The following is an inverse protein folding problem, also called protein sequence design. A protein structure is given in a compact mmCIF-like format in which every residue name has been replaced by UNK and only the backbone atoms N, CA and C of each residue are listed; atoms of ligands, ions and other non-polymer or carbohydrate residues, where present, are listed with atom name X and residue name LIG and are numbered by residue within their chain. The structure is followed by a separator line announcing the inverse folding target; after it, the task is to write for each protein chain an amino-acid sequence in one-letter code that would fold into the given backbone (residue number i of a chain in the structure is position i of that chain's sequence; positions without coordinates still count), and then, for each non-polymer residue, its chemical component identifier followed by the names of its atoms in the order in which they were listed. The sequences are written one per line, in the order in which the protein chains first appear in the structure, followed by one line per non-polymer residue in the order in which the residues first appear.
data_IF_709887190279
#
_entry.id   IF_709887190279
#
_cell.length_a   1.000
_cell.length_b   1.000
_cell.length_c   1.000
_cell.angle_alpha   90.00
_cell.angle_beta   90.00
_cell.angle_gamma   90.00
#
_symmetry.space_group_name_H-M   'P 1'
#
loop_
_entity.id
_entity.type
_entity.pdbx_description
1 polymer ?
#
# COMPACT_ATOMS: atom_id res chain seq x y z
N UNK A 1 35.65 -16.56 -14.51
CA UNK A 1 34.24 -16.40 -14.83
C UNK A 1 33.76 -17.10 -15.90
N UNK A 2 32.73 -17.64 -16.19
CA UNK A 2 31.55 -18.88 -16.58
C UNK A 2 31.93 -18.45 -18.13
N UNK A 3 31.98 -19.47 -19.25
CA UNK A 3 31.31 -18.60 -20.57
C UNK A 3 30.46 -18.44 -20.55
N UNK A 4 29.56 -18.82 -19.77
CA UNK A 4 27.88 -18.37 -20.25
C UNK A 4 27.73 -16.91 -19.04
N UNK A 5 28.71 -16.54 -18.50
CA UNK A 5 28.40 -14.88 -17.56
C UNK A 5 29.29 -14.05 -18.74
N UNK A 6 30.29 -14.22 -19.60
CA UNK A 6 31.05 -13.28 -20.45
C UNK A 6 30.14 -13.65 -22.03
N UNK A 7 29.59 -14.46 -22.27
CA UNK A 7 28.55 -14.25 -23.01
C UNK A 7 26.81 -13.39 -22.50
N UNK A 8 26.78 -13.74 -21.17
CA UNK A 8 25.57 -12.53 -20.90
C UNK A 8 25.95 -11.49 -21.03
N UNK A 9 27.34 -11.21 -20.37
CA UNK A 9 27.73 -9.88 -19.66
C UNK A 9 28.27 -9.12 -21.08
N UNK A 10 28.31 -9.73 -22.55
CA UNK A 10 28.81 -8.77 -23.97
C UNK A 10 27.31 -8.31 -24.38
N UNK A 11 26.00 -9.07 -24.57
CA UNK A 11 24.67 -9.24 -24.47
C UNK A 11 24.63 -7.84 -23.78
N UNK A 12 24.48 -7.63 -22.63
CA UNK A 12 23.98 -6.60 -21.56
C UNK A 12 25.04 -5.42 -21.93
N UNK A 13 26.28 -5.40 -21.90
CA UNK A 13 27.20 -4.08 -22.58
C UNK A 13 26.80 -3.58 -23.50
N UNK A 14 26.44 -4.20 -24.75
CA UNK A 14 26.16 -4.20 -26.20
C UNK A 14 24.46 -3.07 -25.87
N UNK A 15 23.79 -3.36 -25.26
CA UNK A 15 22.50 -3.05 -25.18
C UNK A 15 22.00 -1.79 -23.69
N UNK A 16 22.27 -2.01 -22.91
CA UNK A 16 22.38 -2.21 -21.11
C UNK A 16 23.37 -1.35 -21.00
N UNK A 17 24.50 -0.49 -21.46
CA UNK A 17 25.99 -0.32 -20.56
C UNK A 17 25.47 -0.09 -18.89
N UNK A 18 24.77 1.13 -18.77
CA UNK A 18 25.05 1.24 -17.22
C UNK A 18 24.00 0.34 -16.55
N UNK A 19 23.52 -1.05 -17.01
CA UNK A 19 23.00 -1.84 -16.31
C UNK A 19 23.75 -3.00 -16.14
N UNK A 20 24.84 -3.09 -16.85
CA UNK A 20 25.95 -4.04 -16.44
C UNK A 20 26.97 -3.59 -15.07
N UNK A 21 27.36 -2.32 -15.50
CA UNK A 21 27.46 -1.63 -14.57
C UNK A 21 27.06 -1.61 -13.12
N UNK A 22 26.02 -1.55 -12.83
CA UNK A 22 25.20 -1.89 -11.61
C UNK A 22 25.14 -3.53 -11.24
N UNK A 23 24.80 -3.94 -12.44
CA UNK A 23 25.14 -5.83 -11.92
C UNK A 23 26.34 -6.14 -11.61
N UNK A 24 27.48 -5.72 -12.09
CA UNK A 24 28.87 -5.52 -11.44
C UNK A 24 28.79 -5.47 -10.18
N UNK A 25 28.44 -4.63 -9.45
CA UNK A 25 28.30 -3.94 -7.95
C UNK A 25 27.35 -4.87 -7.02
N UNK A 26 26.69 -5.90 -7.73
CA UNK A 26 25.41 -6.56 -6.60
C UNK A 26 26.57 -7.54 -6.15
N UNK A 27 26.62 -7.94 -5.04
CA UNK A 27 26.74 -9.33 -4.10
C UNK A 27 26.15 -9.95 -4.25
N UNK A 28 26.56 -11.10 -5.43
CA UNK A 28 26.15 -12.23 -5.62
C UNK A 28 26.16 -13.56 -4.80
N UNK A 29 27.47 -13.26 -4.27
CA UNK A 29 28.35 -14.35 -3.34
C UNK A 29 27.80 -14.23 -2.34
N UNK A 30 27.20 -13.69 -1.67
CA UNK A 30 26.39 -13.23 -0.07
C UNK A 30 25.01 -14.58 -0.63
N UNK A 31 24.72 -14.54 -1.48
CA UNK A 31 23.31 -15.39 -1.73
C UNK A 31 23.68 -16.76 -1.03
N UNK A 32 22.82 -17.27 -0.66
CA UNK A 32 22.67 -18.51 -0.29
C UNK A 32 21.44 -19.40 -1.27
N UNK A 33 22.08 -19.88 -2.10
CA UNK A 33 21.67 -20.46 -3.86
C UNK A 33 21.74 -22.07 -3.39
N UNK A 34 21.18 -22.72 -3.96
CA UNK A 34 21.07 -24.18 -3.95
C UNK A 34 20.53 -24.42 -5.03
N UNK A 35 21.06 -25.58 -5.52
CA UNK A 35 20.13 -26.46 -6.90
C UNK A 35 19.07 -27.32 -6.25
N UNK A 36 18.19 -27.32 -6.97
CA UNK A 36 16.83 -28.10 -6.32
C UNK A 36 16.65 -29.19 -7.72
N UNK A 37 17.04 -30.34 -7.40
CA UNK A 37 16.06 -31.11 -8.26
C UNK A 37 14.79 -31.99 -8.22
N UNK A 38 14.51 -32.33 -9.46
CA UNK A 38 13.45 -32.87 -9.17
C UNK A 38 13.22 -34.22 -10.72
N UNK A 39 12.09 -33.50 -11.90
CA UNK A 39 12.01 -34.05 -12.63
C UNK A 39 13.29 -33.29 -14.03
N UNK A 40 13.22 -32.26 -13.69
CA UNK A 40 14.14 -30.83 -14.07
C UNK A 40 15.22 -30.53 -13.09
N UNK A 41 15.21 -29.11 -13.34
CA UNK A 41 16.32 -28.51 -12.03
C UNK A 41 16.15 -27.18 -11.95
N UNK A 42 16.45 -26.30 -10.70
CA UNK A 42 15.31 -25.16 -10.64
C UNK A 42 16.96 -24.59 -9.90
N UNK A 43 17.10 -23.43 -9.64
CA UNK A 43 17.87 -22.70 -8.82
C UNK A 43 16.74 -22.38 -7.08
N UNK A 44 17.33 -22.45 -6.01
CA UNK A 44 16.24 -21.90 -4.79
C UNK A 44 17.55 -21.24 -4.01
N UNK A 45 16.65 -20.04 -3.99
CA UNK A 45 17.69 -18.76 -3.20
C UNK A 45 16.86 -18.28 -1.87
N UNK A 46 17.85 -19.29 -0.63
CA UNK A 46 17.06 -19.07 0.47
C UNK A 46 15.81 -19.86 1.29
N UNK A 47 15.71 -20.78 0.43
CA UNK A 47 14.41 -21.61 0.16
C UNK A 47 13.51 -21.49 -0.68
N UNK A 48 13.73 -20.39 -1.49
CA UNK A 48 12.58 -20.24 -2.64
C UNK A 48 13.12 -20.56 -3.89
N UNK A 49 12.35 -21.59 -4.40
CA UNK A 49 12.83 -22.06 -5.71
C UNK A 49 11.99 -20.77 -6.70
N UNK A 50 12.69 -20.32 -7.97
CA UNK A 50 12.88 -19.41 -9.20
C UNK A 50 11.74 -19.90 -9.72
N UNK A 51 11.99 -21.14 -9.89
CA UNK A 51 11.00 -21.56 -10.88
C UNK A 51 10.62 -23.29 -10.90
N UNK A 52 9.60 -23.68 -11.50
CA UNK A 52 9.27 -25.28 -11.18
C UNK A 52 10.76 -26.13 -11.32
N UNK A 53 10.43 -27.18 -10.31
CA UNK A 53 12.08 -27.99 -10.20
C UNK A 53 11.60 -29.53 -11.11
N UNK A 54 10.38 -29.43 -11.58
CA UNK A 54 9.70 -30.27 -12.25
C UNK A 54 9.64 -29.99 -13.56
N UNK A 55 8.70 -29.34 -14.36
CA UNK A 55 9.27 -28.22 -15.59
C UNK A 55 9.03 -27.25 -15.82
N UNK A 56 10.11 -26.62 -16.23
CA UNK A 56 10.20 -25.06 -16.43
C UNK A 56 9.46 -24.43 -17.86
N UNK A 57 9.40 -25.10 -18.82
CA UNK A 57 8.95 -24.65 -19.86
C UNK A 57 7.29 -24.85 -19.36
N UNK A 58 6.75 -25.52 -18.96
CA UNK A 58 5.16 -26.12 -19.06
C UNK A 58 4.98 -25.02 -17.82
N UNK A 59 6.21 -24.69 -16.45
CA UNK A 59 5.52 -23.44 -15.83
C UNK A 59 5.10 -22.11 -16.65
N UNK A 60 6.03 -22.02 -17.48
CA UNK A 60 6.18 -20.77 -18.12
C UNK A 60 5.00 -20.42 -19.36
N UNK A 61 4.59 -21.62 -19.97
CA UNK A 61 3.40 -21.44 -20.48
C UNK A 61 2.47 -21.28 -19.94
N UNK A 62 1.64 -22.09 -18.92
CA UNK A 62 1.02 -22.19 -18.09
C UNK A 62 0.71 -20.47 -17.30
N UNK A 63 1.84 -20.08 -17.37
CA UNK A 63 1.49 -18.48 -16.90
C UNK A 63 1.76 -17.25 -17.99
N UNK A 64 2.05 -17.43 -18.64
CA UNK A 64 1.94 -16.74 -20.30
C UNK A 64 0.70 -16.74 -20.51
N UNK A 65 -0.26 -17.87 -20.49
CA UNK A 65 -1.42 -18.04 -21.27
C UNK A 65 -2.53 -17.37 -20.15
N UNK A 66 -2.23 -16.81 -19.35
CA UNK A 66 -3.07 -15.78 -18.35
C UNK A 66 -3.24 -14.37 -18.49
N UNK A 67 -2.11 -14.11 -19.63
CA UNK A 67 -2.23 -12.46 -20.18
C UNK A 67 -3.09 -12.73 -21.34
N UNK A 68 -3.69 -11.58 -21.94
CA UNK A 68 -4.27 -11.62 -23.51
C UNK A 68 -3.36 -11.61 -24.38
N UNK A 69 -3.69 -12.63 -25.44
CA UNK A 69 -2.80 -12.79 -26.27
C UNK A 69 -2.69 -12.27 -27.25
N UNK A 70 -3.49 -10.91 -27.70
CA UNK A 70 -3.03 -9.23 -28.44
C UNK A 70 -2.48 -8.36 -27.94
N UNK A 71 -1.54 -8.87 -26.58
CA UNK A 71 -0.94 -7.73 -25.80
C UNK A 71 0.12 -7.74 -26.51
N UNK A 72 0.31 -6.22 -27.68
CA UNK A 72 1.46 -6.05 -27.80
C UNK A 72 2.99 -5.59 -27.05
N UNK A 73 2.88 -5.06 -25.97
CA UNK A 73 3.64 -4.60 -25.19
C UNK A 73 3.24 -5.71 -23.27
N UNK A 74 4.38 -6.29 -23.19
CA UNK A 74 4.52 -7.05 -21.75
C UNK A 74 4.92 -6.30 -20.78
N UNK A 75 4.48 -6.11 -19.54
CA UNK A 75 5.93 -5.97 -18.62
C UNK A 75 6.27 -7.38 -17.57
N UNK A 76 7.09 -7.53 -17.76
CA UNK A 76 7.39 -8.67 -16.28
C UNK A 76 7.98 -8.02 -15.40
N UNK A 77 7.78 -8.81 -14.44
CA UNK A 77 8.42 -8.51 -13.53
C UNK A 77 9.30 -9.53 -12.81
N UNK A 78 10.62 -9.39 -12.63
CA UNK A 78 11.29 -10.66 -12.63
C UNK A 78 11.76 -11.11 -13.75
N UNK A 79 13.32 -12.10 -13.92
CA UNK A 79 13.97 -12.79 -14.41
C UNK A 79 13.61 -14.09 -14.25
N UNK A 80 13.19 -14.53 -13.50
CA UNK A 80 13.48 -16.22 -13.27
C UNK A 80 14.47 -16.89 -13.99
N UNK A 81 14.63 -17.66 -14.51
CA UNK A 81 15.60 -18.34 -15.27
C UNK A 81 15.85 -18.29 -16.71
N UNK A 82 14.95 -16.90 -17.02
CA UNK A 82 15.07 -16.82 -18.50
C UNK A 82 13.50 -17.28 -19.36
N UNK A 83 12.88 -18.68 -18.94
CA UNK A 83 11.99 -19.04 -19.23
C UNK A 83 10.52 -18.55 -19.61
N UNK A 84 10.13 -17.97 -18.88
CA UNK A 84 8.88 -16.75 -19.41
C UNK A 84 9.62 -16.11 -20.42
N UNK A 85 10.53 -15.36 -20.11
CA UNK A 85 10.94 -14.24 -21.41
C UNK A 85 10.84 -15.34 -23.06
N UNK A 86 11.38 -16.35 -22.66
CA UNK A 86 11.66 -17.18 -24.21
C UNK A 86 10.30 -17.44 -24.57
N UNK A 87 9.16 -17.84 -23.79
CA UNK A 87 7.69 -18.32 -24.17
C UNK A 87 6.94 -17.10 -24.62
N UNK A 88 7.29 -15.99 -23.69
CA UNK A 88 6.87 -14.80 -24.19
C UNK A 88 7.11 -14.11 -25.28
N UNK A 89 7.72 -14.53 -25.93
CA UNK A 89 8.96 -14.16 -27.09
C UNK A 89 8.55 -15.16 -29.00
N UNK A 90 7.57 -16.26 -28.04
CA UNK A 90 7.12 -17.08 -29.21
C UNK A 90 5.84 -16.36 -29.94
N UNK A 91 5.63 -15.68 -28.91
CA UNK A 91 4.13 -14.96 -29.47
C UNK A 91 4.33 -13.58 -30.38
N UNK A 92 3.79 -14.09 -31.58
CA UNK A 92 3.94 -13.15 -32.77
C UNK A 92 3.16 -11.90 -32.98
N UNK A 93 1.98 -11.53 -31.46
CA UNK A 93 1.70 -10.30 -31.29
C UNK A 93 2.48 -9.24 -30.46
N UNK A 94 3.44 -9.92 -30.09
CA UNK A 94 4.33 -8.93 -29.04
C UNK A 94 5.50 -8.69 -29.81
N UNK A 95 5.19 -6.89 -29.44
CA UNK A 95 6.07 -5.84 -30.33
C UNK A 95 6.95 -5.36 -29.19
N UNK A 96 7.29 -5.65 -27.98
CA UNK A 96 8.04 -5.22 -26.83
C UNK A 96 7.80 -5.80 -25.68
N UNK A 97 8.60 -6.59 -24.85
CA UNK A 97 8.57 -7.34 -23.46
C UNK A 97 9.77 -6.58 -22.98
N UNK A 98 8.75 -5.50 -21.45
CA UNK A 98 9.52 -4.82 -20.83
C UNK A 98 9.98 -5.65 -19.84
N UNK A 99 11.27 -5.82 -19.35
CA UNK A 99 11.33 -6.72 -18.33
C UNK A 99 12.20 -5.94 -17.59
N UNK A 100 11.81 -6.27 -15.83
CA UNK A 100 12.35 -5.44 -14.85
C UNK A 100 12.65 -6.33 -13.69
N UNK A 101 14.15 -6.20 -13.48
CA UNK A 101 14.90 -6.88 -12.26
C UNK A 101 14.33 -6.18 -10.85
N UNK A 102 13.85 -7.47 -9.69
CA UNK A 102 12.95 -6.88 -8.67
C UNK A 102 14.45 -7.46 -8.09
N UNK A 103 15.37 -8.05 -8.09
CA UNK A 103 16.67 -8.79 -7.23
C UNK A 103 17.75 -8.69 -8.03
N UNK A 104 19.00 -7.23 -8.01
CA UNK A 104 20.30 -7.34 -8.55
C UNK A 104 20.91 -8.22 -8.24
N UNK A 105 21.03 -8.46 -7.49
CA UNK A 105 22.02 -10.07 -6.78
C UNK A 105 21.36 -11.65 -7.24
N UNK A 106 20.20 -11.66 -7.30
CA UNK A 106 19.60 -12.76 -7.98
C UNK A 106 19.83 -12.72 -9.17
N UNK A 107 19.53 -11.49 -10.27
CA UNK A 107 19.89 -11.94 -11.55
C UNK A 107 21.43 -12.43 -12.15
N UNK A 108 22.02 -11.19 -11.16
CA UNK A 108 23.86 -11.45 -11.69
C UNK A 108 23.91 -13.05 -11.48
N UNK A 109 23.72 -13.61 -10.17
CA UNK A 109 24.03 -14.67 -9.99
C UNK A 109 23.13 -15.70 -11.64
N UNK A 110 22.31 -15.92 -12.18
CA UNK A 110 21.31 -15.98 -12.69
C UNK A 110 22.07 -16.04 -14.08
N UNK A 111 22.69 -14.75 -14.10
CA UNK A 111 23.49 -14.21 -15.50
C UNK A 111 25.17 -15.35 -15.52
N UNK A 112 25.49 -15.60 -14.47
CA UNK A 112 26.76 -15.83 -14.29
C UNK A 112 26.64 -18.12 -14.07
N UNK A 113 25.62 -18.37 -13.92
CA UNK A 113 25.27 -19.54 -14.06
C UNK A 113 24.77 -19.81 -15.01
N UNK A 114 24.09 -19.85 -15.70
CA UNK A 114 22.98 -20.11 -16.97
C UNK A 114 23.15 -18.86 -18.30
N UNK A 115 23.53 -19.43 -19.34
CA UNK A 115 23.64 -18.72 -20.82
C UNK A 115 21.55 -18.35 -20.98
N UNK A 116 21.80 -16.94 -20.96
CA UNK A 116 20.06 -16.02 -20.81
C UNK A 116 20.23 -15.41 -22.31
N UNK A 117 21.02 -15.78 -23.45
CA UNK A 117 21.76 -14.90 -24.42
C UNK A 117 20.79 -15.23 -25.58
N UNK A 118 20.04 -16.07 -25.28
CA UNK A 118 18.42 -15.99 -26.51
C UNK A 118 17.88 -14.82 -26.27
N UNK A 119 16.86 -14.69 -25.40
CA UNK A 119 16.33 -13.53 -25.03
C UNK A 119 17.09 -12.18 -24.75
N UNK A 120 17.88 -12.47 -24.40
CA UNK A 120 19.12 -10.50 -23.65
C UNK A 120 19.32 -9.87 -25.34
N UNK A 121 19.24 -11.19 -26.59
CA UNK A 121 19.74 -10.40 -27.66
C UNK A 121 18.84 -9.94 -28.62
N UNK A 122 17.43 -10.42 -28.19
CA UNK A 122 15.92 -9.99 -28.59
C UNK A 122 15.76 -8.81 -28.93
N UNK A 123 15.83 -8.04 -29.91
CA UNK A 123 15.46 -6.67 -30.35
C UNK A 123 14.32 -6.05 -29.73
N UNK A 124 12.98 -7.21 -29.48
CA UNK A 124 12.21 -6.77 -28.48
C UNK A 124 12.34 -6.08 -27.38
N UNK A 125 12.96 -7.05 -26.32
CA UNK A 125 13.58 -6.93 -25.07
C UNK A 125 14.20 -5.54 -24.54
N UNK A 126 13.56 -5.09 -23.70
CA UNK A 126 13.96 -4.19 -23.07
C UNK A 126 14.17 -4.00 -21.71
N UNK A 127 15.64 -3.84 -20.57
CA UNK A 127 16.03 -5.02 -19.51
C UNK A 127 16.00 -3.16 -18.70
N UNK A 128 15.76 -3.35 -17.26
CA UNK A 128 15.91 -2.70 -16.17
C UNK A 128 15.35 -2.64 -14.54
N UNK A 129 15.80 -1.60 -14.03
CA UNK A 129 15.14 -2.27 -12.45
C UNK A 129 14.26 -1.92 -12.42
N UNK A 130 13.05 -2.88 -11.57
CA UNK A 130 11.90 -2.20 -11.45
C UNK A 130 12.07 -0.85 -10.62
N UNK A 131 12.62 -0.50 -9.34
CA UNK A 131 12.69 0.58 -8.89
C UNK A 131 13.00 1.69 -9.38
N UNK A 132 13.62 1.89 -10.52
CA UNK A 132 13.52 2.92 -11.48
C UNK A 132 12.24 3.60 -11.82
N UNK A 133 11.40 2.85 -12.04
CA UNK A 133 9.73 3.11 -12.49
C UNK A 133 9.05 4.05 -10.98
N UNK A 134 8.61 5.13 -11.39
CA UNK A 134 7.10 5.69 -10.57
C UNK A 134 6.27 4.97 -9.80
N UNK A 135 5.96 4.24 -10.59
CA UNK A 135 4.47 3.55 -10.63
C UNK A 135 4.62 2.35 -11.24
N UNK A 136 4.08 0.97 -11.18
CA UNK A 136 3.68 -0.43 -12.26
C UNK A 136 3.48 0.32 -13.65
N UNK A 137 3.41 -0.55 -14.34
CA UNK A 137 3.01 -0.43 -15.89
C UNK A 137 2.41 -1.64 -16.19
N UNK A 138 0.96 -1.65 -16.99
CA UNK A 138 0.05 -2.53 -17.30
C UNK A 138 0.02 -3.13 -18.93
N UNK A 139 0.14 -4.35 -19.27
CA UNK A 139 -0.58 -5.49 -18.65
C UNK A 139 0.80 -6.00 -18.05
N UNK A 140 1.27 -6.31 -17.26
CA UNK A 140 2.30 -7.02 -16.55
C UNK A 140 1.77 -8.52 -15.94
N UNK A 141 3.29 -9.24 -16.16
CA UNK A 141 3.58 -10.65 -14.95
C UNK A 141 4.43 -10.01 -14.05
N UNK A 142 3.92 -10.40 -12.98
CA UNK A 142 5.35 -11.04 -11.49
C UNK A 142 5.36 -12.19 -11.14
N UNK A 143 6.35 -12.33 -11.16
CA UNK A 143 7.31 -13.82 -10.85
C UNK A 143 7.00 -13.92 -8.83
N UNK A 144 5.77 -14.57 -8.93
CA UNK A 144 6.19 -15.05 -7.35
C UNK A 144 7.29 -14.84 -6.23
N UNK A 145 8.30 -15.38 -7.14
CA UNK A 145 9.31 -15.83 -6.29
C UNK A 145 9.98 -14.86 -6.20
N UNK A 146 10.10 -13.99 -7.32
CA UNK A 146 10.90 -12.89 -6.99
C UNK A 146 10.24 -11.86 -6.71
N UNK A 147 8.74 -11.54 -6.43
CA UNK A 147 7.97 -10.92 -5.39
C UNK A 147 8.54 -11.14 -3.85
N UNK A 148 8.50 -12.28 -3.71
CA UNK A 148 9.30 -12.72 -2.15
C UNK A 148 10.87 -12.77 -2.21
N UNK A 149 11.53 -12.56 -2.78
CA UNK A 149 13.06 -11.81 -3.21
C UNK A 149 13.40 -10.93 -3.46
N UNK A 150 12.51 -9.91 -3.79
CA UNK A 150 12.54 -8.20 -4.17
C UNK A 150 13.83 -7.78 -3.21
N UNK A 151 14.70 -7.16 -3.64
CA UNK A 151 15.66 -6.27 -2.85
C UNK A 151 15.10 -5.16 -2.53
N UNK A 152 16.03 -4.43 -1.28
CA UNK A 152 15.49 -3.10 -1.06
C UNK A 152 15.09 -2.09 -2.17
N UNK A 153 15.88 -1.82 -3.08
CA UNK A 153 15.97 -0.66 -3.68
C UNK A 153 13.85 -1.13 -4.78
N UNK A 154 14.03 -2.29 -4.70
CA UNK A 154 12.62 -2.94 -5.67
C UNK A 154 11.70 -2.68 -5.05
N UNK A 155 11.91 -2.66 -3.58
CA UNK A 155 10.65 -2.78 -2.54
C UNK A 155 9.41 -2.10 -2.85
N UNK A 156 9.22 -0.76 -3.15
CA UNK A 156 8.38 -0.17 -3.59
C UNK A 156 7.41 -0.86 -5.01
N UNK A 157 8.12 -0.82 -5.80
CA UNK A 157 7.64 -1.80 -6.51
C UNK A 157 6.73 -2.74 -6.62
N UNK A 158 7.58 -3.94 -5.77
CA UNK A 158 7.45 -5.01 -5.17
C UNK A 158 5.62 -4.49 -4.63
N UNK A 159 5.98 -3.99 -3.91
CA UNK A 159 4.57 -3.70 -2.82
C UNK A 159 3.25 -2.57 -3.92
N UNK A 160 3.40 -2.17 -4.65
CA UNK A 160 2.56 -2.59 -6.14
C UNK A 160 1.88 -3.22 -6.39
N UNK A 161 2.70 -4.24 -6.91
CA UNK A 161 2.09 -5.29 -7.65
C UNK A 161 1.88 -5.94 -6.72
N UNK A 162 2.11 -6.30 -5.58
CA UNK A 162 1.66 -7.34 -4.40
C UNK A 162 0.07 -6.58 -4.36
N UNK A 163 0.14 -5.26 -3.91
CA UNK A 163 -1.38 -4.69 -4.30
C UNK A 163 -2.54 -4.72 -4.95
N UNK A 164 -1.91 -4.65 -6.40
CA UNK A 164 -2.06 -5.34 -7.85
C UNK A 164 -2.70 -6.77 -7.96
N UNK A 165 -1.82 -7.61 -7.53
CA UNK A 165 -2.30 -9.03 -7.38
C UNK A 165 -3.53 -9.15 -6.61
N UNK A 166 -3.47 -8.49 -5.79
CA UNK A 166 -4.49 -8.94 -4.35
C UNK A 166 -5.86 -8.17 -4.50
N UNK A 167 -5.91 -7.08 -5.17
CA UNK A 167 -7.13 -6.20 -5.23
C UNK A 167 -8.33 -6.97 -5.29
N UNK A 168 -8.35 -7.78 -6.29
CA UNK A 168 -9.64 -8.63 -6.45
C UNK A 168 -10.08 -9.53 -5.40
N UNK A 169 -9.26 -10.54 -4.79
CA UNK A 169 -9.32 -10.72 -3.66
C UNK A 169 -9.69 -9.96 -2.51
N UNK A 170 -8.87 -8.66 -2.15
CA UNK A 170 -9.65 -7.77 -1.42
C UNK A 170 -10.36 -7.20 -0.93
N UNK A 171 -11.36 -7.22 -2.38
CA UNK A 171 -12.89 -6.58 -2.61
C UNK A 171 -13.88 -7.61 -2.59
N UNK A 172 -13.31 -8.89 -2.59
CA UNK A 172 -14.62 -9.80 -2.76
C UNK A 172 -15.67 -10.10 -1.17
N UNK A 173 -15.17 -9.00 -0.36
CA UNK A 173 -16.57 -9.06 0.67
C UNK A 173 -16.97 -7.85 0.42
N UNK A 174 -16.84 -6.75 -0.39
CA UNK A 174 -17.75 -5.61 -0.66
C UNK A 174 -18.30 -5.52 -1.76
N UNK A 175 -19.35 -6.84 -1.91
CA UNK A 175 -20.26 -7.26 -3.55
C UNK A 175 -21.33 -6.18 -2.92
N UNK A 176 -21.76 -5.20 -3.68
CA UNK A 176 -22.55 -4.40 -3.81
C UNK A 176 -24.52 -4.44 -3.44
N UNK A 177 -24.08 -5.84 -4.46
CA UNK A 177 -25.57 -6.62 -4.10
C UNK A 177 -25.77 -7.86 -3.18
N UNK A 178 -24.44 -7.74 -1.88
CA UNK A 178 -24.85 -8.95 -0.89
C UNK A 178 -26.11 -8.25 0.03
N UNK A 179 -26.71 -9.24 0.76
CA UNK A 179 -27.79 -8.94 1.75
C UNK A 179 -27.19 -8.27 2.73
N UNK A 180 -25.93 -8.53 3.11
CA UNK A 180 -25.35 -7.91 3.93
C UNK A 180 -25.12 -6.20 3.98
N UNK A 181 -24.51 -6.32 2.66
CA UNK A 181 -24.67 -4.42 2.74
C UNK A 181 -25.80 -3.78 2.07
N UNK A 182 -26.93 -4.51 1.75
CA UNK A 182 -27.90 -3.79 1.01
C UNK A 182 -28.74 -3.60 2.57
N UNK A 183 -28.89 -4.67 3.43
CA UNK A 183 -29.39 -4.54 4.57
C UNK A 183 -28.63 -3.65 5.63
N UNK A 184 -27.54 -3.40 6.04
CA UNK A 184 -26.66 -2.18 6.57
C UNK A 184 -27.30 -0.79 5.80
N UNK A 185 -27.32 -0.41 4.27
CA UNK A 185 -27.37 0.28 3.96
C UNK A 185 -28.39 0.85 3.84
N UNK A 186 -29.34 0.15 3.62
CA UNK A 186 -30.87 0.64 4.22
C UNK A 186 -31.28 0.60 5.83
N UNK A 187 -30.62 0.23 6.64
CA UNK A 187 -30.89 0.45 8.32
C UNK A 187 -30.31 2.02 8.40
N UNK A 188 -29.27 2.38 7.76
CA UNK A 188 -28.58 3.91 7.49
C UNK A 188 -29.77 4.95 7.08
N UNK A 189 -30.20 4.44 6.02
CA UNK A 189 -30.81 5.15 5.65
C UNK A 189 -31.58 6.46 6.22
N UNK A 190 -32.29 6.26 6.86
CA UNK A 190 -32.81 7.83 8.08
C UNK A 190 -31.65 8.43 8.27
N UNK A 191 -30.63 8.43 9.01
CA UNK A 191 -29.41 8.76 9.14
C UNK A 191 -28.77 9.04 8.07
N UNK A 192 -28.38 9.03 7.08
CA UNK A 192 -27.79 9.66 5.55
C UNK A 192 -28.67 10.70 5.27
N UNK A 193 -30.17 10.44 5.25
CA UNK A 193 -31.48 11.14 4.81
C UNK A 193 -31.59 12.91 5.59
N UNK A 194 -31.04 12.76 7.00
CA UNK A 194 -31.49 13.52 7.89
C UNK A 194 -29.88 14.29 8.40
N UNK A 195 -28.91 13.56 8.41
CA UNK A 195 -27.53 14.38 8.59
C UNK A 195 -26.58 15.17 7.85
N UNK A 196 -26.07 16.12 7.56
CA UNK A 196 -25.39 16.84 6.79
C UNK A 196 -24.18 16.33 6.02
N UNK A 197 -24.33 17.30 4.50
CA UNK A 197 -23.65 16.72 3.49
C UNK A 197 -22.01 16.45 3.90
N UNK A 198 -20.90 16.05 3.91
CA UNK A 198 -19.79 16.31 4.12
C UNK A 198 -18.80 17.19 3.04
N UNK A 199 -19.54 17.69 2.25
CA UNK A 199 -19.09 18.86 1.28
C UNK A 199 -19.18 20.12 2.12
N UNK A 200 -20.18 20.46 3.18
CA UNK A 200 -19.80 21.64 3.49
C UNK A 200 -18.72 21.97 4.62
N UNK A 201 -18.11 20.81 4.93
CA UNK A 201 -16.98 21.36 5.44
C UNK A 201 -15.89 21.55 4.26
N UNK A 202 -16.05 21.45 3.50
CA UNK A 202 -15.28 21.84 1.82
C UNK A 202 -14.33 23.32 1.97
N UNK A 203 -13.34 23.35 2.26
CA UNK A 203 -13.24 24.97 1.97
C UNK A 203 -13.08 25.53 3.07
N UNK A 204 -13.86 25.03 4.14
CA UNK A 204 -13.67 25.92 5.29
C UNK A 204 -12.30 26.14 6.77
N UNK A 205 -11.40 25.53 6.02
CA UNK A 205 -9.76 25.42 6.52
C UNK A 205 -8.96 26.32 5.87
N UNK A 206 -9.58 27.50 5.09
CA UNK A 206 -8.03 26.92 3.73
C UNK A 206 -6.84 27.84 4.73
N UNK A 207 -5.59 27.31 4.44
CA UNK A 207 -4.21 27.51 4.56
C UNK A 207 -4.20 27.18 5.96
N UNK A 208 -5.38 26.30 6.38
CA UNK A 208 -4.72 25.81 7.81
C UNK A 208 -4.10 24.80 8.14
N UNK A 209 -3.26 24.66 9.06
CA UNK A 209 -2.23 23.36 9.20
C UNK A 209 -3.51 22.02 9.68
N UNK A 210 -3.23 21.18 9.45
CA UNK A 210 -4.60 19.97 9.89
C UNK A 210 -3.52 18.59 10.34
N UNK A 211 -3.70 18.10 11.79
CA UNK A 211 -3.05 16.69 12.06
C UNK A 211 -4.22 15.93 11.78
N UNK A 212 -3.75 14.62 10.87
CA UNK A 212 -4.35 13.95 10.59
C UNK A 212 -3.58 12.29 11.56
N UNK A 213 -4.80 11.95 12.51
CA UNK A 213 -4.32 11.03 13.13
C UNK A 213 -4.79 9.63 13.55
N UNK A 214 -3.69 8.89 12.81
CA UNK A 214 -4.32 7.19 12.86
C UNK A 214 -3.55 6.74 14.32
N UNK A 215 -3.89 5.67 14.24
CA UNK A 215 -3.26 4.60 15.23
C UNK A 215 -2.44 3.53 15.35
N UNK A 216 -1.60 3.83 14.85
CA UNK A 216 -0.52 3.48 14.72
C UNK A 216 0.56 3.73 16.09
N UNK A 217 1.42 2.53 16.46
CA UNK A 217 2.18 2.49 18.00
C UNK A 217 2.78 3.53 18.13
N UNK A 218 3.24 4.63 17.05
CA UNK A 218 4.02 5.45 17.03
C UNK A 218 3.55 7.01 17.43
N UNK A 219 2.31 7.04 17.62
CA UNK A 219 1.34 8.00 18.61
C UNK A 219 1.58 8.02 19.60
N UNK A 220 1.78 6.90 20.73
CA UNK A 220 2.43 6.72 22.11
C UNK A 220 3.37 7.90 22.37
N UNK A 221 4.27 8.20 21.49
CA UNK A 221 5.56 9.08 21.71
C UNK A 221 5.29 10.35 21.39
N UNK A 222 3.34 10.55 21.14
CA UNK A 222 3.21 12.10 20.50
C UNK A 222 2.23 12.31 21.65
N UNK A 223 1.85 11.17 22.55
CA UNK A 223 0.27 12.10 23.06
C UNK A 223 0.37 12.99 23.86
N UNK A 224 1.88 13.17 24.67
CA UNK A 224 1.99 14.79 25.53
C UNK A 224 2.25 15.69 24.95
N UNK A 225 2.83 16.13 23.30
CA UNK A 225 2.70 17.01 22.82
C UNK A 225 1.58 17.22 22.40
N UNK A 226 1.02 16.34 21.83
CA UNK A 226 -0.42 16.56 21.30
C UNK A 226 -1.45 17.08 22.56
N UNK A 227 -1.16 16.67 23.51
CA UNK A 227 -2.16 17.68 24.78
C UNK A 227 -1.55 18.75 25.10
N UNK A 228 -0.46 18.90 24.44
CA UNK A 228 -0.07 20.25 24.73
C UNK A 228 -0.44 21.15 24.09
N UNK A 229 -0.60 20.87 22.85
CA UNK A 229 -0.76 21.40 21.15
C UNK A 229 -2.57 21.83 21.46
N UNK A 230 -3.15 20.74 21.72
CA UNK A 230 -4.18 21.03 21.90
C UNK A 230 -4.90 22.33 23.31
N UNK A 231 -4.00 22.49 24.10
CA UNK A 231 -4.51 23.29 24.87
C UNK A 231 -4.23 24.86 24.52
N UNK A 232 -3.89 24.92 23.10
CA UNK A 232 -3.50 26.28 22.63
C UNK A 232 -4.56 27.06 22.03
N UNK A 233 -4.53 27.77 22.28
CA UNK A 233 -5.71 28.97 21.60
C UNK A 233 -5.64 28.92 19.75
N UNK A 234 -4.16 28.86 19.22
CA UNK A 234 -4.43 28.64 17.90
C UNK A 234 -3.58 27.55 17.69
N UNK A 235 -4.16 26.76 17.35
CA UNK A 235 -3.64 25.28 17.21
C UNK A 235 -3.81 24.53 15.60
N UNK A 236 -3.68 23.68 15.29
CA UNK A 236 -3.77 22.85 14.02
C UNK A 236 -5.40 21.81 14.02
N UNK A 237 -5.94 22.05 12.93
CA UNK A 237 -6.96 20.89 13.37
C UNK A 237 -6.70 19.85 13.23
N UNK A 238 -7.66 18.68 14.58
CA UNK A 238 -7.08 17.61 14.55
C UNK A 238 -8.16 16.81 14.13
N UNK A 239 -8.24 15.91 13.33
CA UNK A 239 -8.82 14.79 12.26
C UNK A 239 -7.95 13.61 12.72
N UNK A 240 -8.68 12.82 13.65
CA UNK A 240 -8.56 11.96 14.00
C UNK A 240 -9.28 10.01 13.45
N UNK A 241 -8.47 9.14 13.37
CA UNK A 241 -9.34 8.36 12.35
C UNK A 241 -10.07 7.29 13.71
N UNK A 242 -10.89 6.49 13.37
CA UNK A 242 -11.78 6.01 14.75
C UNK A 242 -11.50 5.36 15.47
N UNK A 243 -10.02 4.29 14.88
CA UNK A 243 -9.73 3.55 16.15
C UNK A 243 -8.49 4.31 16.92
N UNK A 244 -7.91 5.41 16.54
CA UNK A 244 -7.57 6.41 17.36
C UNK A 244 -8.33 7.33 18.64
N UNK A 245 -9.54 7.28 18.25
CA UNK A 245 -10.17 8.61 18.64
C UNK A 245 -10.45 8.16 20.64
N UNK A 246 -10.68 6.51 21.04
CA UNK A 246 -10.32 6.13 22.41
C UNK A 246 -9.23 6.33 22.97
N UNK A 247 -7.91 5.97 22.07
CA UNK A 247 -6.64 6.64 22.67
C UNK A 247 -6.57 8.04 23.11
N UNK A 248 -6.51 8.29 22.12
CA UNK A 248 -6.88 9.82 22.46
C UNK A 248 -7.76 10.38 23.72
N UNK A 249 -9.06 10.22 23.55
CA UNK A 249 -9.83 10.30 25.24
C UNK A 249 -9.38 10.21 26.04
N UNK A 250 -8.61 9.12 25.93
CA UNK A 250 -7.83 8.52 27.32
C UNK A 250 -6.80 9.06 28.12
N UNK A 251 -5.83 9.59 26.52
CA UNK A 251 -4.93 10.49 27.22
C UNK A 251 -5.14 12.01 27.20
N UNK A 252 -6.81 12.32 27.53
CA UNK A 252 -7.33 13.60 27.56
C UNK A 252 -6.97 14.58 26.04
N UNK A 253 -6.81 13.95 25.58
CA UNK A 253 -6.89 14.70 23.83
C UNK A 253 -8.28 14.67 23.27
N UNK A 254 -9.14 15.75 23.37
CA UNK A 254 -9.94 15.75 22.45
C UNK A 254 -9.78 15.76 20.84
N UNK A 255 -10.07 15.40 19.72
CA UNK A 255 -9.79 15.18 18.51
C UNK A 255 -11.20 16.64 17.71
N UNK A 256 -11.06 17.34 16.91
CA UNK A 256 -12.07 18.20 16.23
C UNK A 256 -13.26 17.36 15.58
N UNK A 257 -12.57 16.71 14.29
CA UNK A 257 -13.15 15.40 13.58
C UNK A 257 -12.62 14.25 14.11
N UNK A 258 -13.57 12.89 13.98
CA UNK A 258 -13.39 11.93 13.88
C UNK A 258 -13.95 11.58 12.59
N UNK A 259 -13.22 10.66 11.40
CA UNK A 259 -13.80 9.64 10.66
C UNK A 259 -14.05 8.45 10.80
N UNK A 260 -14.78 7.90 10.63
CA UNK A 260 -15.13 6.13 10.60
C UNK A 260 -15.92 5.80 9.14
N UNK A 261 -15.51 4.47 8.43
CA UNK A 261 -16.00 4.31 7.55
C UNK A 261 -15.97 2.63 7.42
N UNK A 262 -15.68 1.88 8.38
CA UNK A 262 -15.23 0.48 8.76
C UNK A 262 -16.89 -0.21 9.50
N UNK A 263 -17.24 -0.85 8.82
CA UNK A 263 -18.58 -1.77 8.94
C UNK A 263 -18.52 -2.62 10.56
N UNK A 264 -17.40 -2.48 10.94
CA UNK A 264 -16.93 -3.68 12.16
C UNK A 264 -16.41 -2.90 13.49
N UNK A 265 -16.39 -1.22 13.34
CA UNK A 265 -16.24 -0.29 14.34
C UNK A 265 -17.54 -0.27 15.49
N UNK A 266 -17.60 -0.70 16.51
CA UNK A 266 -18.42 -0.45 17.49
C UNK A 266 -18.01 0.84 19.03
N UNK A 267 -18.91 0.34 19.55
CA UNK A 267 -18.83 1.32 20.70
C UNK A 267 -17.62 1.68 21.85
N UNK A 268 -17.23 0.53 21.64
CA UNK A 268 -15.76 0.30 22.27
C UNK A 268 -14.53 1.25 21.74
N UNK A 269 -14.65 1.07 19.63
CA UNK A 269 -13.67 2.37 19.05
C UNK A 269 -14.37 3.79 18.75
N UNK A 270 -15.65 3.79 18.94
CA UNK A 270 -16.23 5.41 18.90
C UNK A 270 -17.23 5.03 20.36
N UNK A 271 -16.48 5.42 21.35
CA UNK A 271 -17.62 5.76 22.78
C UNK A 271 -17.98 6.98 22.41
N UNK A 272 -19.57 7.09 22.18
CA UNK A 272 -20.25 8.31 22.56
C UNK A 272 -20.03 9.24 23.87
N UNK A 273 -19.13 8.89 24.89
CA UNK A 273 -19.21 10.30 25.46
C UNK A 273 -18.45 11.19 25.45
N UNK A 274 -18.88 12.29 26.06
CA UNK A 274 -18.02 13.34 25.24
C UNK A 274 -18.05 13.68 24.03
N UNK A 275 -18.58 13.27 23.04
CA UNK A 275 -18.85 13.19 22.31
C UNK A 275 -19.28 14.66 21.40
N UNK A 276 -19.81 15.52 22.57
CA UNK A 276 -20.85 16.38 21.98
C UNK A 276 -20.30 17.66 21.09
N UNK A 277 -18.81 17.96 21.54
CA UNK A 277 -18.41 18.73 21.12
C UNK A 277 -17.30 18.59 19.52
N UNK A 278 -17.43 16.79 19.32
CA UNK A 278 -16.69 16.57 18.41
C UNK A 278 -17.54 16.32 17.03
N UNK A 279 -16.98 16.38 15.77
CA UNK A 279 -17.38 16.05 15.33
C UNK A 279 -17.45 15.05 14.05
N UNK A 280 -18.48 14.39 13.65
CA UNK A 280 -18.16 12.76 13.29
C UNK A 280 -18.73 13.31 11.69
N UNK A 281 -17.49 12.84 10.84
CA UNK A 281 -17.95 12.47 9.41
C UNK A 281 -17.69 10.76 9.42
N UNK A 282 -18.40 10.44 8.62
CA UNK A 282 -19.07 9.00 8.94
C UNK A 282 -19.12 8.45 6.54
N UNK A 283 -19.15 7.48 6.73
CA UNK A 283 -19.37 6.65 5.29
C UNK A 283 -20.77 5.49 5.67
N UNK A 284 -21.92 5.18 4.89
CA UNK A 284 -22.84 4.33 5.43
C UNK A 284 -23.05 2.84 5.84
N UNK A 285 -21.89 2.48 5.85
CA UNK A 285 -21.23 1.40 6.57
C UNK A 285 -21.29 1.37 7.57
N UNK A 286 -20.88 2.25 8.82
CA UNK A 286 -21.18 2.24 10.06
C UNK A 286 -22.19 1.91 10.67
N UNK A 287 -22.46 1.00 11.66
CA UNK A 287 -23.50 0.97 12.54
C UNK A 287 -24.41 1.95 12.98
N UNK A 288 -25.37 2.11 12.56
CA UNK A 288 -26.02 3.02 12.66
C UNK A 288 -26.55 2.87 13.89
N UNK A 289 -26.54 2.11 14.83
CA UNK A 289 -26.96 2.62 16.09
C UNK A 289 -25.16 3.03 16.71
N UNK A 290 -24.80 2.69 16.44
CA UNK A 290 -23.11 3.73 17.04
C UNK A 290 -23.40 4.88 16.56
N UNK A 291 -23.81 5.63 15.03
CA UNK A 291 -24.15 6.98 14.83
C UNK A 291 -24.93 7.51 15.29
N UNK A 292 -26.52 6.87 15.56
CA UNK A 292 -27.39 7.20 16.54
C UNK A 292 -26.75 7.64 17.81
N UNK A 293 -26.06 7.15 18.62
CA UNK A 293 -25.14 7.35 19.60
C UNK A 293 -24.38 8.68 20.19
N UNK A 294 -24.37 9.05 18.36
CA UNK A 294 -23.55 10.24 18.38
C UNK A 294 -23.50 11.47 19.25
N UNK A 295 -23.50 12.07 20.09
CA UNK A 295 -24.23 13.49 20.56
C UNK A 295 -23.46 14.89 19.45
N UNK A 296 -22.13 14.51 19.06
CA UNK A 296 -21.98 15.92 18.27
C UNK A 296 -22.29 15.78 16.99
N UNK A 297 -22.31 16.96 15.90
CA UNK A 297 -22.62 17.18 14.10
C UNK A 297 -22.14 15.90 13.52
N UNK A 298 -22.75 15.21 13.07
CA UNK A 298 -22.97 14.49 12.12
C UNK A 298 -22.69 14.67 10.54
N UNK A 299 -21.82 14.32 9.98
CA UNK A 299 -21.54 14.32 7.86
C UNK A 299 -21.47 13.02 7.35
N UNK A 300 -22.80 13.00 6.62
CA UNK A 300 -22.09 12.21 5.59
C UNK A 300 -21.31 12.28 4.72
N UNK A 301 -20.89 11.17 3.77
CA UNK A 301 -20.64 11.24 2.39
C UNK A 301 -20.30 9.91 2.20
N UNK A 302 -20.13 9.53 1.02
CA UNK A 302 -19.72 8.53 0.21
C UNK A 302 -18.50 8.12 -0.25
N UNK A 303 -18.05 7.26 -0.42
CA UNK A 303 -16.51 6.54 -1.46
C UNK A 303 -17.15 6.55 -2.83
N UNK A 304 -16.12 6.16 -4.23
CA UNK A 304 -16.56 5.91 -5.08
C UNK A 304 -16.75 5.17 -5.31
N UNK A 305 -17.03 3.67 -4.52
CA UNK A 305 -17.19 2.26 -4.31
C UNK A 305 -18.52 1.88 -4.88
N UNK A 306 -18.98 0.41 -5.85
CA UNK A 306 -20.10 0.57 -6.33
C UNK A 306 -21.26 0.08 -4.85
N UNK A 307 -20.63 -0.17 -4.40
CA UNK A 307 -21.95 -0.48 -2.78
C UNK A 307 -22.35 0.74 -2.30
N UNK A 308 -21.98 2.11 -2.68
CA UNK A 308 -23.06 3.01 -2.46
C UNK A 308 -23.49 3.73 -3.56
N UNK A 309 -23.50 3.06 -4.95
CA UNK A 309 -24.30 3.43 -5.97
C UNK A 309 -25.30 3.95 -6.07
N UNK A 310 -26.35 3.05 -5.58
CA UNK A 310 -27.63 3.26 -5.80
C UNK A 310 -28.08 4.07 -4.56
N UNK A 311 -27.41 3.95 -3.48
CA UNK A 311 -27.41 5.32 -2.26
C UNK A 311 -27.25 6.47 -2.84
N UNK A 312 -26.30 6.88 -3.94
CA UNK A 312 -26.13 8.04 -4.02
C UNK A 312 -26.65 8.51 -4.96
N UNK A 313 -27.73 7.55 -5.70
CA UNK A 313 -28.79 8.45 -6.64
C UNK A 313 -29.71 8.48 -5.97
N UNK A 314 -30.24 8.00 -4.93
CA UNK A 314 -31.54 8.31 -4.54
C UNK A 314 -31.00 9.81 -3.25
N UNK A 315 -29.96 9.33 -2.57
CA UNK A 315 -29.50 10.30 -1.72
C UNK A 315 -28.03 10.91 -1.98
N UNK A 316 -28.30 11.88 -2.93
CA UNK A 316 -26.97 12.71 -3.22
C UNK A 316 -26.32 13.31 -1.68
N UNK A 317 -25.26 12.84 -1.93
CA UNK A 317 -23.99 13.63 -0.97
C UNK A 317 -22.75 13.52 -1.63
N UNK A 318 -21.39 14.45 -1.22
CA UNK A 318 -20.24 14.45 -1.26
C UNK A 318 -19.54 12.90 -1.16
N UNK A 319 -18.72 13.01 -2.00
CA UNK A 319 -17.50 11.90 -2.06
C UNK A 319 -16.23 12.05 -1.30
N UNK A 320 -15.75 11.14 -0.27
CA UNK A 320 -14.40 11.26 -0.04
C UNK A 320 -13.36 10.26 -0.69
N UNK A 321 -12.45 10.10 -0.74
CA UNK A 321 -11.44 9.16 -1.51
C UNK A 321 -10.91 7.85 0.06
N UNK A 322 -11.02 6.62 -0.59
CA UNK A 322 -11.08 5.42 0.42
C UNK A 322 -10.58 4.47 -0.33
N UNK A 323 -8.83 4.20 -0.16
CA UNK A 323 -8.05 3.21 -0.57
C UNK A 323 -8.00 1.87 0.43
N UNK A 324 -9.05 1.86 1.25
CA UNK A 324 -9.30 0.43 2.55
C UNK A 324 -8.85 0.48 3.36
N UNK A 325 -8.61 2.17 4.13
CA UNK A 325 -7.99 2.32 5.36
C UNK A 325 -8.88 3.93 5.97
N UNK A 326 -9.35 3.90 6.92
CA UNK A 326 -9.83 5.31 7.39
C UNK A 326 -8.96 6.26 7.02
N UNK A 327 -7.52 6.13 7.30
CA UNK A 327 -6.48 7.13 6.96
C UNK A 327 -6.81 8.03 5.62
N UNK A 328 -7.15 7.17 4.43
CA UNK A 328 -7.46 7.66 3.20
C UNK A 328 -8.47 8.97 3.40
N UNK A 329 -9.85 8.47 3.55
CA UNK A 329 -10.92 9.37 3.90
C UNK A 329 -10.58 10.81 4.60
N UNK A 330 -10.10 10.29 6.01
CA UNK A 330 -9.73 11.16 7.15
C UNK A 330 -8.25 12.65 6.43
N UNK A 331 -7.23 12.36 5.14
CA UNK A 331 -6.67 12.89 4.98
C UNK A 331 -6.98 13.63 3.40
N UNK A 332 -7.82 12.95 2.84
CA UNK A 332 -9.01 13.61 1.77
C UNK A 332 -9.51 14.45 2.37
N UNK A 333 -10.42 14.58 3.57
CA UNK A 333 -10.88 15.34 4.31
C UNK A 333 -10.30 16.63 4.48
N UNK A 334 -9.16 16.77 5.28
CA UNK A 334 -7.98 17.37 5.18
C UNK A 334 -7.64 18.46 3.89
N UNK A 335 -7.33 17.47 2.99
CA UNK A 335 -7.34 18.70 1.89
C UNK A 335 -8.54 19.01 1.62
N UNK A 336 -10.08 18.23 1.62
CA UNK A 336 -10.69 19.11 0.93
C UNK A 336 -11.14 19.86 1.35
N UNK A 337 -11.09 20.37 3.14
CA UNK A 337 -11.41 21.47 3.97
C UNK A 337 -10.52 22.83 3.33
N UNK A 338 -9.49 22.67 2.94
CA UNK A 338 -8.63 23.68 2.45
C UNK A 338 -7.23 23.82 2.91
N UNK A 339 -6.56 22.39 3.37
CA UNK A 339 -5.60 22.06 4.15
C UNK A 339 -3.96 22.12 3.39
N UNK A 340 -3.39 23.44 3.48
CA UNK A 340 -1.84 23.39 2.81
C UNK A 340 -0.85 22.45 3.44
N UNK A 341 -1.60 22.17 4.31
CA UNK A 341 0.02 21.60 4.93
C UNK A 341 -0.60 20.43 6.13
N UNK A 342 -0.24 19.49 6.02
CA UNK A 342 -0.94 18.17 6.61
C UNK A 342 0.12 17.28 7.15
N UNK A 343 -0.16 16.91 8.94
CA UNK A 343 1.18 16.64 9.31
C UNK A 343 0.12 14.84 9.72
N UNK A 344 1.02 13.90 9.73
CA UNK A 344 1.01 12.54 10.10
C UNK A 344 1.04 12.35 10.99
N UNK A 345 0.20 11.64 12.21
CA UNK A 345 0.46 10.96 13.58
C UNK A 345 0.37 9.67 13.60
N UNK A 346 1.17 8.45 13.50
CA UNK A 346 0.31 7.04 14.04
C UNK A 346 0.30 6.74 12.48
N UNK A 347 0.34 6.87 11.55
CA UNK A 347 0.39 6.46 10.00
C UNK A 347 1.44 5.50 10.10
N UNK A 348 1.97 4.44 10.71
CA UNK A 348 2.95 3.75 10.50
C UNK A 348 3.25 2.51 9.38
N UNK A 349 1.56 1.86 9.22
CA UNK A 349 2.03 0.95 8.90
C UNK A 349 2.61 -0.26 8.19
N UNK A 350 3.30 -0.28 9.56
CA UNK A 350 4.25 -1.55 10.00
C UNK A 350 4.09 -1.48 11.49
N UNK A 351 4.90 -2.80 12.27
CA UNK A 351 4.82 -2.80 13.66
C UNK A 351 6.08 -2.03 14.46
N UNK A 352 6.03 -1.10 14.57
CA UNK A 352 7.52 -0.36 15.59
C UNK A 352 6.96 -1.03 16.80
N UNK A 353 8.28 -0.72 17.85
CA UNK A 353 7.96 -1.13 18.78
C UNK A 353 7.22 -2.78 19.28
N UNK A 354 7.05 -3.60 18.00
CA UNK A 354 6.51 -4.89 18.45
C UNK A 354 4.65 -4.65 18.72
N UNK A 355 4.23 -3.45 18.80
CA UNK A 355 2.80 -3.27 18.68
C UNK A 355 2.40 -3.02 17.55
N UNK A 356 0.80 -3.43 17.03
CA UNK A 356 0.18 -3.63 16.22
C UNK A 356 -0.27 -1.81 16.29
N UNK A 357 -1.18 -1.12 17.06
CA UNK A 357 -1.64 -0.03 17.30
C UNK A 357 -1.60 0.25 18.65
N UNK A 358 -1.37 2.14 19.19
CA UNK A 358 -1.11 2.59 19.77
C UNK A 358 -2.59 2.37 20.76
N UNK A 359 -2.01 1.99 22.31
CA UNK A 359 -3.55 2.20 23.16
C UNK A 359 -4.29 1.06 23.29
N UNK A 360 -4.08 0.07 22.56
CA UNK A 360 -4.77 -1.50 22.35
C UNK A 360 -3.91 -2.75 22.63
N UNK A 361 -4.74 -3.33 23.00
CA UNK A 361 -3.97 -4.73 23.32
C UNK A 361 -3.94 -5.27 21.92
N UNK A 362 -2.46 -6.45 21.78
CA UNK A 362 -2.19 -7.20 20.04
C UNK A 362 -3.48 -7.77 20.40
N UNK A 363 -4.05 -8.17 18.98
CA UNK A 363 -5.21 -9.08 18.36
C UNK A 363 -6.42 -8.14 18.68
N UNK A 364 -6.94 -6.87 19.25
CA UNK A 364 -7.85 -6.53 19.20
C UNK A 364 -8.50 -5.05 18.20
N UNK A 365 -7.48 -5.35 17.18
CA UNK A 365 -8.31 -4.43 16.04
C UNK A 365 -7.50 -5.12 14.81
N UNK A 366 -7.55 -6.83 14.98
CA UNK A 366 -6.77 -7.07 13.61
C UNK A 366 -6.02 -7.92 14.09
N UNK A 367 -5.34 -8.98 12.96
CA UNK A 367 -4.35 -9.90 12.90
C UNK A 367 -3.10 -9.90 14.21
N UNK A 368 -2.96 -10.67 14.94
CA UNK A 368 -1.60 -10.73 15.74
C UNK A 368 -0.68 -10.44 15.49
N UNK A 369 0.50 -9.54 16.06
CA UNK A 369 1.80 -9.51 15.30
C UNK A 369 2.65 -10.76 15.11
N UNK A 370 2.59 -11.95 15.60
CA UNK A 370 3.09 -13.29 15.36
C UNK A 370 2.83 -13.37 13.82
N UNK A 371 1.38 -13.09 13.24
CA UNK A 371 1.24 -13.56 11.65
C UNK A 371 1.99 -13.28 10.84
N UNK A 372 2.88 -11.68 10.91
CA UNK A 372 3.11 -10.43 10.64
C UNK A 372 4.01 -11.49 9.27
N UNK A 373 4.38 -11.76 8.03
CA UNK A 373 4.87 -12.71 7.18
C UNK A 373 5.82 -11.55 6.67
N UNK A 374 5.25 -10.51 5.91
CA UNK A 374 5.71 -9.19 5.20
C UNK A 374 6.57 -7.92 5.77
N UNK A 375 7.34 -7.30 4.84
CA UNK A 375 8.17 -6.23 5.21
C UNK A 375 8.23 -5.25 4.17
N UNK A 376 8.71 -3.92 5.10
CA UNK A 376 8.66 -2.54 3.57
C UNK A 376 10.05 -2.07 4.99
N UNK A 377 10.17 -1.10 4.28
CA UNK A 377 11.37 0.06 4.67
C UNK A 377 10.97 0.88 5.82
N UNK A 378 11.75 1.37 6.44
CA UNK A 378 10.92 2.45 7.61
C UNK A 378 11.68 3.77 7.45
N UNK A 379 11.68 4.90 8.04
CA UNK A 379 12.03 6.01 7.96
C UNK A 379 13.37 6.20 7.77
N UNK A 380 14.27 4.92 8.42
CA UNK A 380 16.06 4.90 8.34
C UNK A 380 16.68 4.36 7.64
N UNK A 381 15.49 3.50 6.78
CA UNK A 381 16.24 2.70 5.72
C UNK A 381 16.03 0.85 6.30
N UNK A 382 16.06 0.64 7.34
CA UNK A 382 15.57 -0.44 8.08
C UNK A 382 14.49 -1.08 7.59
N UNK A 383 14.55 -3.01 7.27
CA UNK A 383 13.05 -3.83 7.15
C UNK A 383 12.55 -3.58 8.28
N UNK A 384 11.14 -3.44 8.27
CA UNK A 384 10.41 -3.49 9.80
C UNK A 384 9.37 -4.45 8.77
N UNK A 385 8.88 -5.31 9.70
CA UNK A 385 7.64 -5.87 9.66
C UNK A 385 6.58 -5.47 9.75
N UNK A 386 5.47 -5.93 8.34
CA UNK A 386 4.27 -5.32 8.40
C UNK A 386 3.59 -6.62 7.77
N UNK A 387 2.21 -6.14 7.63
CA UNK A 387 1.01 -7.25 6.99
C UNK A 387 0.84 -6.77 5.56
N UNK A 388 0.00 -7.71 4.85
CA UNK A 388 -0.29 -7.17 3.32
C UNK A 388 -1.09 -6.19 3.14
N UNK A 389 -2.52 -6.32 3.74
CA UNK A 389 -3.08 -4.69 3.78
C UNK A 389 -2.33 -3.97 4.22
N UNK A 390 -1.99 -3.38 5.11
CA UNK A 390 -1.09 -2.60 5.28
C UNK A 390 -0.35 -1.61 4.01
N UNK A 391 0.62 -2.91 3.47
CA UNK A 391 1.14 -2.31 2.36
C UNK A 391 0.15 -1.89 1.50
N UNK A 392 -0.86 -2.31 1.17
CA UNK A 392 -1.88 -1.55 0.29
C UNK A 392 -2.58 -0.46 0.49
N UNK A 393 -2.91 -0.44 1.89
CA UNK A 393 -3.04 1.11 2.23
C UNK A 393 -1.71 2.05 2.27
N UNK A 394 -1.00 1.71 2.33
CA UNK A 394 0.46 2.56 1.90
C UNK A 394 0.76 2.88 0.66
N UNK A 395 0.30 2.14 0.12
CA UNK A 395 0.93 2.28 -1.74
C UNK A 395 -0.41 3.46 -1.98
N UNK A 396 -2.06 3.08 -1.32
CA UNK A 396 -2.87 3.92 -1.57
C UNK A 396 -2.97 5.43 -1.41
N UNK A 397 -1.87 5.75 -0.16
CA UNK A 397 -2.03 6.75 0.59
C UNK A 397 -0.58 7.59 -0.16
N UNK A 398 -0.03 6.82 -0.61
CA UNK A 398 1.31 7.60 -1.68
C UNK A 398 1.06 7.90 -2.91
N UNK A 399 -0.01 7.18 -3.47
CA UNK A 399 -0.35 7.26 -5.21
C UNK A 399 -1.32 8.80 -4.57
N UNK A 400 -2.58 8.89 -3.41
CA UNK A 400 -2.94 10.18 -2.78
C UNK A 400 -2.46 11.49 -2.63
N UNK A 401 -0.79 11.17 -2.06
CA UNK A 401 -0.58 12.38 -1.67
C UNK A 401 0.28 12.98 -3.56
N UNK A 402 0.95 11.79 -4.08
CA UNK A 402 1.12 11.99 -4.93
C UNK A 402 0.79 12.81 -6.00
N UNK A 403 -0.85 12.76 -5.96
CA UNK A 403 -2.23 13.82 -6.81
C UNK A 403 -2.25 14.89 -5.82
N UNK A 404 -1.88 15.15 -5.22
CA UNK A 404 -2.17 16.27 -4.49
C UNK A 404 -0.63 17.64 -4.29
N UNK A 405 0.24 17.70 -5.03
CA UNK A 405 1.26 18.06 -5.42
C UNK A 405 1.23 19.82 -4.50
N UNK A 406 0.06 20.59 -4.42
CA UNK A 406 0.03 21.75 -3.98
C UNK A 406 -0.01 21.40 -2.11
N UNK A 407 0.04 20.24 -1.74
CA UNK A 407 -0.35 20.15 -0.19
C UNK A 407 0.87 19.56 0.32
N UNK A 408 1.61 20.40 1.34
CA UNK A 408 2.86 19.76 2.31
C UNK A 408 2.03 18.53 3.27
N UNK A 409 2.86 17.51 2.68
CA UNK A 409 2.23 16.39 3.77
C UNK A 409 3.87 16.06 4.34
N UNK A 410 3.59 16.18 5.90
CA UNK A 410 4.57 15.60 6.83
C UNK A 410 4.49 14.27 7.05
N UNK A 411 5.24 13.46 7.58
CA UNK A 411 5.42 12.65 8.78
C UNK A 411 5.87 12.69 10.03
N UNK A 412 5.15 11.99 11.10
CA UNK A 412 6.16 12.28 12.28
C UNK A 412 6.64 11.73 12.86
N UNK A 413 6.70 10.46 12.44
CA UNK A 413 7.43 9.28 12.79
C UNK A 413 8.60 8.67 11.84
N UNK A 414 9.49 8.08 12.19
CA UNK A 414 10.92 7.30 10.90
C UNK A 414 10.80 5.77 11.47
N UNK A 415 10.09 5.51 12.76
CA UNK A 415 9.91 4.54 12.81
C UNK A 415 9.06 3.06 12.32
N UNK A 416 7.87 4.24 11.58
CA UNK A 416 6.89 3.14 10.81
C UNK A 416 7.54 3.58 9.19
N UNK A 417 6.73 2.74 8.25
CA UNK A 417 6.97 2.59 6.91
C UNK A 417 7.30 4.20 6.66
N UNK A 418 8.27 3.64 5.80
CA UNK A 418 8.48 5.22 4.43
C UNK A 418 7.36 5.26 4.04
N UNK A 419 7.35 6.90 3.82
CA UNK A 419 5.35 7.16 2.81
C UNK A 419 6.19 8.50 1.97
N UNK A 420 6.17 7.55 0.83
CA UNK A 420 6.51 8.45 -0.63
C UNK A 420 5.87 9.46 -0.30
N UNK A 421 6.40 10.85 -0.84
CA UNK A 421 5.74 12.18 -0.97
C UNK A 421 5.62 12.58 0.02
N UNK A 422 5.99 12.31 1.14
CA UNK A 422 6.12 13.13 2.88
C UNK A 422 7.72 13.50 3.18
N UNK A 423 7.58 14.89 3.71
CA UNK A 423 8.82 14.97 4.49
C UNK A 423 8.90 14.75 6.08
N UNK A 424 9.78 14.54 6.51
CA UNK A 424 9.80 14.20 8.34
C UNK A 424 9.45 15.44 9.04
N UNK A 425 8.64 15.72 9.76
CA UNK A 425 8.68 16.94 10.52
C UNK A 425 9.73 17.35 11.77
N UNK A 426 10.53 18.29 11.14
CA UNK A 426 11.58 18.57 11.95
C UNK A 426 10.98 18.92 13.57
N UNK A 427 10.04 18.84 14.22
CA UNK A 427 9.79 19.11 15.31
C UNK A 427 9.59 16.98 16.16
N UNK A 428 8.58 16.69 15.52
CA UNK A 428 7.95 15.59 16.01
C UNK A 428 8.57 14.21 15.59
N UNK A 429 9.25 14.10 14.14
CA UNK A 429 10.24 12.86 13.72
C UNK A 429 11.87 12.59 14.44
N UNK A 430 11.95 12.81 15.52
CA UNK A 430 12.90 12.73 16.26
C UNK A 430 13.69 11.12 16.51
#
# INVERSE_FOLDING_TARGET
MSESFEGNAQAIQARWPRLLERLLAEDSAGLQADLVEGLGSTLSISGIQLTSRHDRTAEARTQAASLPADSPVIHLYGTGLGDLQQILLENPALQRLQVHILNGAVFALVLQLLDQQAWLNDPRVELGYAGDLAEIQLPFFALPSELVLADDYNAKIRDRLVSEVHLAFNNRDFVADSPEVTQRLQSSAELVASDSDVAQLFGTQPGREVFVIATGPSLERHFERLREIRAQARRPLFICVDTAYRPLLKQGIEPDIVVSIDHRISGLHLPPEKSAAITLVYLPMVDPQILALWQGPRYVGYSASPIYARMREQLPKAQLYVGGSVIHPALDLAVKMGAEQVTLFGADFAFPMNKTHAGWLDGELGPQLGAARHWVLDGHGQRVRTQLNFRSYLCELERFIAGHPRVRFYNSSRDGAMIAGTIYHPEFSQ
#
